data_IF_224692050249
#
_entry.id   IF_224692050249
#
_cell.length_a   1.000
_cell.length_b   1.000
_cell.length_c   1.000
_cell.angle_alpha   90.00
_cell.angle_beta   90.00
_cell.angle_gamma   90.00
#
_symmetry.space_group_name_H-M   'P 1'
#
loop_
_entity.id
_entity.type
_entity.pdbx_description
1 polymer ?
#
# COMPACT_ATOMS: atom_id res chain seq x y z
N UNK A 1 22.59 5.97 11.70
CA UNK A 1 21.58 4.85 11.20
C UNK A 1 22.67 3.84 10.68
N UNK A 2 23.05 2.74 11.55
CA UNK A 2 23.39 1.92 11.20
C UNK A 2 22.50 1.21 10.38
N UNK A 3 21.97 1.23 9.15
CA UNK A 3 21.89 -0.15 8.46
C UNK A 3 22.49 -1.06 7.80
N UNK A 4 22.60 -2.27 8.67
CA UNK A 4 23.08 -3.49 8.12
C UNK A 4 22.13 -4.10 7.11
N UNK A 5 23.01 -4.02 5.99
CA UNK A 5 22.67 -4.86 4.90
C UNK A 5 21.91 -6.32 4.87
N UNK A 6 22.89 -7.35 6.24
CA UNK A 6 21.67 -8.10 6.62
C UNK A 6 20.09 -7.97 7.04
N UNK A 7 20.13 -6.79 7.37
CA UNK A 7 18.61 -6.28 8.01
C UNK A 7 17.18 -6.11 7.52
N UNK A 8 17.80 -5.24 5.83
CA UNK A 8 17.24 -4.79 4.67
C UNK A 8 16.83 -5.75 3.90
N UNK A 9 18.00 -7.12 3.86
CA UNK A 9 17.40 -8.13 3.21
C UNK A 9 16.32 -9.61 3.99
N UNK A 10 16.89 -9.24 5.17
CA UNK A 10 15.37 -9.78 5.72
C UNK A 10 14.19 -9.18 6.02
N UNK A 11 13.90 -8.21 5.81
CA UNK A 11 12.53 -7.16 5.97
C UNK A 11 11.99 -7.16 4.49
N UNK A 12 13.21 -7.60 3.37
CA UNK A 12 12.86 -7.94 1.92
C UNK A 12 12.53 -9.41 1.72
N UNK A 13 12.62 -10.00 2.52
CA UNK A 13 11.54 -11.62 2.69
C UNK A 13 10.68 -11.36 3.65
N UNK A 14 10.76 -10.91 4.55
CA UNK A 14 9.29 -10.95 5.48
C UNK A 14 8.08 -10.08 4.88
N UNK A 15 8.73 -9.61 3.35
CA UNK A 15 7.71 -8.57 2.81
C UNK A 15 6.65 -9.69 1.56
N UNK A 16 7.20 -11.20 1.48
CA UNK A 16 7.29 -11.66 0.00
C UNK A 16 7.05 -13.04 0.56
N UNK A 17 7.02 -13.46 1.45
CA UNK A 17 7.25 -14.82 2.20
C UNK A 17 6.44 -14.69 3.25
N UNK A 18 5.98 -15.57 3.57
CA UNK A 18 5.08 -16.06 5.16
C UNK A 18 6.34 -17.73 5.91
N UNK A 19 5.94 -17.35 7.37
CA UNK A 19 6.96 -18.62 7.55
C UNK A 19 5.81 -19.37 8.62
N UNK A 20 5.92 -20.31 8.55
CA UNK A 20 5.63 -22.00 9.20
C UNK A 20 6.19 -22.28 10.36
N UNK A 21 6.15 -22.16 11.82
CA UNK A 21 6.61 -22.17 13.09
C UNK A 21 6.05 -23.69 13.47
N UNK A 22 7.04 -24.94 13.85
CA UNK A 22 7.14 -25.88 14.80
C UNK A 22 7.15 -25.40 16.16
N UNK A 23 6.93 -25.32 17.16
CA UNK A 23 7.56 -25.12 18.20
C UNK A 23 6.94 -26.39 18.93
N UNK A 24 8.45 -26.66 19.98
CA UNK A 24 8.17 -27.84 20.80
C UNK A 24 8.71 -27.22 22.35
N UNK A 25 7.72 -26.91 23.56
CA UNK A 25 7.76 -26.79 24.75
C UNK A 25 8.39 -28.12 25.74
N UNK A 26 9.95 -27.33 26.10
CA UNK A 26 10.64 -27.71 26.61
C UNK A 26 9.94 -27.90 28.46
N UNK A 27 9.51 -26.82 28.81
CA UNK A 27 8.59 -26.69 29.94
C UNK A 27 7.02 -27.13 30.45
N UNK A 28 7.13 -28.02 31.48
CA UNK A 28 5.81 -28.27 31.67
C UNK A 28 5.55 -29.90 30.54
N UNK A 29 4.06 -29.82 30.33
CA UNK A 29 4.02 -31.27 29.35
C UNK A 29 4.35 -30.94 27.68
N UNK A 30 5.00 -31.57 27.41
CA UNK A 30 5.55 -31.74 25.99
C UNK A 30 4.77 -31.34 25.34
N UNK A 31 4.02 -30.35 24.87
CA UNK A 31 3.57 -30.12 23.58
C UNK A 31 3.85 -29.29 22.21
N UNK A 32 3.76 -30.38 21.03
CA UNK A 32 3.90 -29.91 19.73
C UNK A 32 2.92 -28.74 19.74
N UNK A 33 3.03 -27.38 18.57
CA UNK A 33 2.32 -26.69 18.23
C UNK A 33 2.83 -26.43 16.87
N UNK A 34 2.25 -26.42 15.86
CA UNK A 34 2.23 -26.14 14.44
C UNK A 34 1.50 -24.52 13.92
N UNK A 35 1.75 -23.68 13.87
CA UNK A 35 1.72 -22.48 13.43
C UNK A 35 2.40 -21.09 12.81
N UNK A 36 1.23 -20.85 11.85
CA UNK A 36 1.79 -19.68 10.74
C UNK A 36 1.79 -18.76 11.37
N UNK A 37 3.35 -18.03 11.30
CA UNK A 37 3.13 -16.81 12.42
C UNK A 37 2.46 -15.53 11.98
N UNK A 38 2.01 -14.73 12.77
CA UNK A 38 1.07 -13.18 12.71
C UNK A 38 -0.21 -13.83 13.34
N UNK A 39 -0.48 -14.87 13.67
CA UNK A 39 -1.70 -15.16 13.98
C UNK A 39 -2.16 -16.04 15.33
N UNK A 40 -2.93 -16.08 16.55
CA UNK A 40 -3.04 -16.85 17.16
C UNK A 40 -4.23 -17.80 16.97
N UNK A 41 -4.71 -17.96 15.76
CA UNK A 41 -5.54 -18.52 15.18
C UNK A 41 -5.53 -19.75 14.03
N UNK A 42 -3.77 -19.38 13.98
CA UNK A 42 -3.58 -20.43 12.67
C UNK A 42 -2.61 -21.31 12.93
N UNK A 43 -3.31 -21.68 14.03
CA UNK A 43 -2.13 -23.25 14.19
C UNK A 43 -3.06 -24.28 13.81
N UNK A 44 -2.40 -25.35 13.06
CA UNK A 44 -2.88 -26.79 12.55
C UNK A 44 -3.28 -27.51 13.12
N UNK A 45 -4.62 -28.00 13.02
CA UNK A 45 -4.72 -29.12 14.04
C UNK A 45 -4.46 -30.59 13.85
N UNK A 46 -4.06 -30.82 12.05
CA UNK A 46 -2.71 -31.69 11.68
C UNK A 46 -1.94 -31.28 11.34
N UNK A 47 -0.72 -31.82 11.55
CA UNK A 47 0.32 -31.38 11.47
C UNK A 47 0.82 -31.59 9.58
N UNK A 48 1.14 -30.37 9.17
CA UNK A 48 1.67 -30.44 7.42
C UNK A 48 2.46 -31.56 7.04
N UNK A 49 2.49 -31.88 5.82
CA UNK A 49 3.37 -33.37 5.13
C UNK A 49 4.65 -33.24 5.68
N UNK A 50 5.39 -31.88 5.75
CA UNK A 50 6.75 -32.30 5.85
C UNK A 50 7.16 -32.24 7.74
N UNK A 51 6.36 -31.95 8.84
CA UNK A 51 6.25 -32.44 9.82
C UNK A 51 5.70 -33.81 10.02
N UNK A 52 6.69 -34.87 10.64
CA UNK A 52 5.92 -36.30 10.77
C UNK A 52 6.12 -36.20 12.54
N UNK A 53 5.42 -36.97 13.27
CA UNK A 53 5.45 -37.06 14.26
C UNK A 53 5.16 -38.71 14.87
N UNK A 54 6.43 -39.37 15.27
CA UNK A 54 6.04 -40.71 15.74
C UNK A 54 6.23 -40.95 17.23
N UNK A 55 5.25 -41.17 18.03
CA UNK A 55 5.64 -40.79 19.45
C UNK A 55 6.40 -39.66 19.81
N UNK A 56 7.47 -39.23 20.53
CA UNK A 56 8.09 -38.26 21.00
C UNK A 56 9.20 -38.28 19.91
N UNK A 57 9.29 -38.48 18.85
CA UNK A 57 10.23 -38.33 17.86
C UNK A 57 9.20 -37.46 16.87
N UNK A 58 9.89 -35.97 16.75
CA UNK A 58 9.40 -35.05 15.50
C UNK A 58 10.45 -35.02 14.68
N UNK A 59 10.24 -35.38 13.50
CA UNK A 59 10.69 -34.98 12.16
C UNK A 59 10.60 -33.89 11.24
N UNK A 60 11.30 -32.59 10.99
CA UNK A 60 10.61 -31.88 10.42
C UNK A 60 11.26 -31.31 9.21
N UNK A 61 11.11 -31.61 8.26
CA UNK A 61 11.55 -31.20 6.50
C UNK A 61 11.70 -30.07 6.16
N UNK A 62 12.45 -28.92 6.57
CA UNK A 62 12.59 -27.94 6.34
C UNK A 62 13.55 -27.36 4.48
N UNK A 63 13.40 -28.69 3.71
CA UNK A 63 13.18 -28.61 2.16
C UNK A 63 14.94 -28.18 2.03
N UNK A 64 15.11 -28.20 0.98
CA UNK A 64 16.28 -28.25 0.20
C UNK A 64 17.38 -29.35 0.88
N UNK A 65 16.95 -30.62 1.59
CA UNK A 65 17.80 -31.61 1.88
C UNK A 65 17.98 -31.02 3.39
N UNK A 66 17.41 -29.73 3.75
CA UNK A 66 17.61 -29.80 5.48
C UNK A 66 16.80 -30.14 6.45
N UNK A 67 16.95 -31.21 7.27
CA UNK A 67 16.28 -32.20 8.31
C UNK A 67 16.63 -31.64 9.79
N UNK A 68 15.56 -31.76 10.52
CA UNK A 68 15.17 -31.36 11.74
C UNK A 68 14.73 -32.17 12.55
N UNK A 69 15.22 -33.18 13.23
CA UNK A 69 14.88 -34.16 14.30
C UNK A 69 14.55 -33.89 15.77
N UNK A 70 13.68 -34.09 16.54
CA UNK A 70 13.55 -33.39 18.13
C UNK A 70 12.76 -34.08 18.80
N UNK A 71 13.23 -34.68 19.75
CA UNK A 71 13.34 -35.74 20.82
C UNK A 71 13.57 -35.34 22.23
N UNK A 72 12.58 -35.63 23.01
CA UNK A 72 12.80 -34.70 24.62
C UNK A 72 13.67 -33.28 24.69
N UNK A 73 14.38 -33.40 25.00
CA UNK A 73 15.58 -31.85 24.92
C UNK A 73 16.95 -32.18 23.93
N UNK A 74 16.80 -32.84 22.69
CA UNK A 74 17.67 -32.90 22.27
C UNK A 74 17.13 -32.68 20.36
N UNK A 75 17.74 -31.79 19.93
CA UNK A 75 17.41 -31.38 18.54
C UNK A 75 19.24 -31.87 17.66
N UNK A 76 18.50 -32.34 16.28
CA UNK A 76 19.57 -32.98 15.75
C UNK A 76 19.33 -32.03 13.86
N UNK A 77 19.86 -31.02 14.02
CA UNK A 77 20.11 -30.77 12.21
C UNK A 77 20.82 -30.73 11.74
N UNK A 78 20.26 -31.78 9.96
CA UNK A 78 21.16 -32.22 9.47
C UNK A 78 21.22 -31.06 8.33
N UNK A 79 22.46 -30.30 7.43
CA UNK A 79 22.39 -29.63 6.62
C UNK A 79 22.99 -30.46 5.48
N UNK A 80 23.08 -30.67 4.41
CA UNK A 80 23.59 -31.42 3.54
C UNK A 80 25.19 -30.24 3.46
N UNK A 81 25.74 -30.59 3.25
CA UNK A 81 27.51 -30.93 2.93
C UNK A 81 28.04 -30.48 4.17
N UNK A 82 27.39 -29.71 4.84
CA UNK A 82 27.69 -29.21 6.49
C UNK A 82 27.99 -30.74 7.23
N UNK A 83 27.07 -31.38 7.52
CA UNK A 83 26.45 -32.68 8.56
C UNK A 83 25.50 -32.23 9.37
N UNK A 84 25.53 -33.11 10.62
CA UNK A 84 24.95 -32.98 11.58
C UNK A 84 25.13 -32.06 13.03
N UNK A 85 24.45 -31.23 13.62
CA UNK A 85 24.79 -30.45 14.32
C UNK A 85 23.75 -31.16 15.54
N UNK A 86 23.93 -31.34 16.73
CA UNK A 86 23.25 -31.97 17.65
C UNK A 86 23.48 -30.40 18.69
N UNK A 87 21.96 -30.10 19.55
CA UNK A 87 21.98 -29.29 20.24
C UNK A 87 20.94 -29.78 21.56
N UNK A 88 21.95 -30.18 22.73
CA UNK A 88 21.13 -30.46 23.81
C UNK A 88 20.17 -29.75 25.26
N UNK A 89 19.23 -29.78 25.33
CA UNK A 89 18.94 -28.50 26.43
C UNK A 89 19.33 -29.50 27.83
N UNK A 90 20.00 -29.02 28.61
CA UNK A 90 20.38 -29.69 29.86
C UNK A 90 20.14 -28.57 30.94
N UNK A 91 20.33 -29.20 32.39
CA UNK A 91 19.87 -27.75 33.10
C UNK A 91 21.15 -26.50 33.43
N UNK A 92 22.52 -26.88 33.07
CA UNK A 92 23.03 -25.88 33.37
C UNK A 92 23.22 -25.05 31.56
N UNK A 93 22.46 -25.60 30.86
CA UNK A 93 22.38 -24.83 29.22
C UNK A 93 22.53 -25.71 28.33
N UNK A 94 22.32 -25.01 27.32
CA UNK A 94 22.34 -25.42 25.74
C UNK A 94 23.78 -26.01 25.47
N UNK A 95 23.88 -27.27 25.03
CA UNK A 95 25.11 -27.72 24.61
C UNK A 95 24.93 -27.92 23.26
N UNK A 96 26.08 -27.54 22.28
CA UNK A 96 26.36 -28.00 20.85
C UNK A 96 27.50 -28.89 20.21
N UNK A 97 27.05 -29.58 19.53
CA UNK A 97 28.33 -30.77 19.03
C UNK A 97 27.83 -30.15 17.91
N UNK A 98 28.96 -29.64 17.16
CA UNK A 98 29.35 -29.05 15.71
C UNK A 98 30.25 -30.24 15.36
N UNK A 99 30.00 -31.26 13.57
CA UNK A 99 30.45 -32.01 12.87
C UNK A 99 32.25 -32.15 13.27
N UNK A 100 32.36 -33.25 13.30
CA UNK A 100 34.01 -32.98 13.67
C UNK A 100 34.99 -32.61 12.42
N UNK A 101 35.43 -31.88 12.78
CA UNK A 101 36.26 -30.24 12.12
C UNK A 101 36.10 -29.59 11.26
N UNK A 102 35.01 -29.29 11.84
CA UNK A 102 34.46 -28.02 10.92
C UNK A 102 34.45 -26.99 12.04
N UNK A 103 34.40 -25.49 11.71
CA UNK A 103 34.59 -24.54 12.52
C UNK A 103 33.26 -23.45 12.42
N UNK A 104 31.99 -22.98 13.03
CA UNK A 104 30.69 -22.87 12.79
C UNK A 104 31.11 -21.16 11.99
N UNK A 105 29.93 -21.56 11.26
CA UNK A 105 29.67 -20.80 9.82
C UNK A 105 29.36 -19.38 10.68
N UNK A 106 29.13 -18.17 9.81
CA UNK A 106 28.18 -16.77 10.24
C UNK A 106 27.02 -16.63 10.23
N UNK A 107 26.46 -17.99 9.86
CA UNK A 107 24.98 -17.74 9.77
C UNK A 107 24.69 -19.05 11.17
N UNK A 108 25.59 -19.38 11.94
CA UNK A 108 25.35 -20.14 13.10
C UNK A 108 25.89 -19.38 14.78
N UNK A 109 24.58 -19.32 15.49
CA UNK A 109 25.16 -18.58 16.42
C UNK A 109 24.93 -19.78 17.64
N UNK A 110 25.52 -20.32 18.26
CA UNK A 110 25.80 -21.55 19.40
C UNK A 110 26.29 -20.45 20.79
N UNK A 111 25.05 -20.26 21.77
CA UNK A 111 25.68 -19.57 23.36
C UNK A 111 24.97 -20.62 24.26
N UNK A 112 25.62 -20.95 25.29
CA UNK A 112 25.15 -21.62 26.40
C UNK A 112 23.60 -21.22 27.07
N UNK A 113 23.12 -19.81 26.06
CA UNK A 113 21.89 -19.57 26.54
C UNK A 113 20.88 -19.55 25.42
N UNK A 114 21.16 -19.66 24.20
CA UNK A 114 20.73 -19.51 23.17
C UNK A 114 21.43 -20.15 21.51
N UNK A 115 20.98 -21.03 21.03
CA UNK A 115 20.84 -21.52 19.77
C UNK A 115 20.38 -20.70 19.03
N UNK A 116 21.01 -20.31 18.05
CA UNK A 116 20.36 -19.76 16.20
C UNK A 116 20.89 -20.14 15.59
N UNK A 117 20.28 -20.91 14.04
CA UNK A 117 20.85 -21.20 12.95
C UNK A 117 20.09 -20.57 11.68
N UNK A 118 21.09 -20.20 10.99
CA UNK A 118 19.99 -19.72 9.68
C UNK A 118 20.52 -20.46 8.68
N UNK A 119 20.66 -21.40 7.87
CA UNK A 119 21.22 -21.70 6.70
C UNK A 119 21.09 -21.56 5.63
N UNK A 120 20.08 -21.12 5.37
CA UNK A 120 19.25 -20.11 4.43
C UNK A 120 18.66 -19.08 4.54
N UNK A 121 17.78 -18.45 3.70
CA UNK A 121 17.39 -17.26 4.09
C UNK A 121 15.90 -17.79 4.64
N UNK A 122 15.75 -18.83 3.89
CA UNK A 122 14.04 -19.73 3.73
C UNK A 122 13.98 -20.42 5.51
N UNK A 123 15.09 -20.61 6.13
CA UNK A 123 15.16 -21.56 7.10
C UNK A 123 15.67 -21.17 8.59
N UNK A 124 15.12 -21.05 9.31
CA UNK A 124 15.54 -20.40 10.90
C UNK A 124 15.17 -22.06 12.35
N UNK A 125 16.08 -22.19 12.71
CA UNK A 125 16.06 -22.92 13.76
C UNK A 125 16.06 -22.20 14.94
N UNK A 126 15.93 -21.95 16.05
CA UNK A 126 16.13 -21.80 17.19
C UNK A 126 16.03 -22.19 18.68
N UNK A 127 16.76 -22.66 19.39
CA UNK A 127 16.52 -23.97 20.88
C UNK A 127 16.85 -22.18 21.72
N UNK A 128 16.10 -22.82 23.13
CA UNK A 128 16.01 -22.16 24.30
C UNK A 128 15.84 -23.23 25.29
N UNK A 129 16.16 -22.78 26.29
CA UNK A 129 15.92 -23.31 27.76
C UNK A 129 13.97 -24.17 27.81
N UNK A 130 13.55 -22.70 27.27
CA UNK A 130 12.00 -22.90 27.39
C UNK A 130 11.49 -23.62 26.45
N UNK A 131 12.32 -23.46 25.13
CA UNK A 131 11.57 -23.91 23.91
C UNK A 131 12.56 -24.51 22.45
N UNK A 132 12.09 -25.48 21.73
CA UNK A 132 12.95 -25.25 20.24
C UNK A 132 11.61 -24.82 19.21
N UNK A 133 12.09 -24.02 18.22
CA UNK A 133 11.17 -23.84 17.05
C UNK A 133 12.08 -23.75 16.11
N UNK A 134 11.57 -24.19 15.25
CA UNK A 134 12.17 -24.57 13.75
C UNK A 134 11.03 -23.57 12.33
N UNK A 135 11.66 -22.61 11.81
CA UNK A 135 10.77 -22.11 11.25
C UNK A 135 11.24 -22.43 9.62
N UNK A 136 9.94 -22.53 9.05
CA UNK A 136 9.83 -22.78 7.12
C UNK A 136 9.44 -21.82 6.77
N UNK A 137 10.03 -21.05 6.02
CA UNK A 137 9.66 -20.15 5.07
C UNK A 137 9.05 -20.74 3.53
N UNK A 138 7.87 -19.98 3.29
CA UNK A 138 6.87 -20.04 1.73
C UNK A 138 7.24 -18.40 1.11
N UNK A 139 7.38 -19.33 -0.12
CA UNK A 139 7.48 -17.59 -1.12
C UNK A 139 5.92 -17.20 -1.18
N UNK A 140 5.56 -16.01 -1.33
CA UNK A 140 3.92 -15.88 -1.23
C UNK A 140 3.57 -15.24 0.21
N UNK A 141 2.51 -14.25 -0.36
CA UNK A 141 1.89 -14.33 0.71
C UNK A 141 0.44 -15.09 1.67
N UNK A 142 0.80 -15.43 2.61
CA UNK A 142 -0.40 -16.26 3.25
C UNK A 142 -1.84 -15.75 3.71
N UNK A 143 -2.74 -17.08 3.06
CA UNK A 143 -4.10 -16.70 3.06
C UNK A 143 -4.50 -15.48 2.90
N UNK A 144 -3.62 -15.12 1.17
CA UNK A 144 -4.04 -13.48 0.84
C UNK A 144 -5.53 -13.98 0.33
N UNK A 145 -5.14 -15.32 -0.36
CA UNK A 145 -6.93 -15.52 -1.23
C UNK A 145 -7.87 -15.53 -0.08
N UNK A 146 -7.67 -16.71 0.54
CA UNK A 146 -9.01 -16.68 1.56
C UNK A 146 -7.77 -17.20 2.95
N UNK A 147 -8.87 -16.94 3.97
CA UNK A 147 -8.75 -16.48 5.34
C UNK A 147 -8.04 -18.83 5.82
N UNK A 148 -7.28 -18.83 7.00
CA UNK A 148 -6.74 -20.24 7.12
C UNK A 148 -7.77 -21.36 7.29
N UNK A 149 -9.04 -20.82 7.88
CA UNK A 149 -9.99 -21.82 8.73
C UNK A 149 -11.19 -21.72 7.74
N UNK A 150 -11.31 -20.88 6.18
CA UNK A 150 -12.00 -20.52 5.72
C UNK A 150 -12.43 -22.12 5.16
N UNK A 151 -13.72 -22.39 4.11
CA UNK A 151 -13.99 -23.88 3.31
C UNK A 151 -13.27 -24.03 2.67
N UNK A 152 -12.29 -22.43 1.78
CA UNK A 152 -11.92 -22.66 0.70
C UNK A 152 -10.29 -22.88 1.28
N UNK A 153 -9.53 -22.35 2.08
CA UNK A 153 -8.60 -22.96 2.89
C UNK A 153 -7.63 -23.93 1.85
N UNK A 154 -6.58 -23.76 1.23
CA UNK A 154 -5.65 -24.66 0.54
C UNK A 154 -6.13 -25.45 -0.61
N UNK A 155 -7.41 -24.78 -1.33
CA UNK A 155 -7.97 -25.09 -2.52
C UNK A 155 -6.90 -24.26 -3.36
N UNK A 156 -6.85 -25.55 -4.43
CA UNK A 156 -6.12 -24.67 -5.64
C UNK A 156 -6.44 -24.13 -6.46
N UNK A 157 -5.68 -23.18 -7.22
CA UNK A 157 -6.59 -22.25 -7.88
C UNK A 157 -7.64 -23.10 -9.15
N UNK A 158 -7.15 -23.99 -9.71
CA UNK A 158 -7.98 -24.59 -11.11
C UNK A 158 -9.68 -25.03 -9.77
N UNK A 159 -9.22 -25.78 -8.72
CA UNK A 159 -10.78 -25.88 -8.16
C UNK A 159 -11.67 -24.75 -7.66
N UNK A 160 -10.77 -23.59 -7.17
CA UNK A 160 -12.10 -22.40 -6.88
C UNK A 160 -12.55 -22.29 -8.17
N UNK A 161 -11.74 -22.36 -9.07
CA UNK A 161 -12.19 -21.56 -10.60
C UNK A 161 -13.98 -22.73 -11.24
N UNK A 162 -13.45 -24.21 -11.14
CA UNK A 162 -14.43 -25.14 -11.08
C UNK A 162 -15.68 -24.85 -10.52
N UNK A 163 -15.00 -24.38 -9.41
CA UNK A 163 -16.24 -24.61 -8.34
C UNK A 163 -17.45 -23.12 -8.34
N UNK A 164 -16.79 -21.96 -8.39
CA UNK A 164 -16.87 -20.65 -9.14
C UNK A 164 -17.98 -21.49 -10.32
N UNK A 165 -18.08 -22.21 -10.92
CA UNK A 165 -18.80 -22.30 -12.21
C UNK A 165 -19.78 -23.32 -11.58
N UNK A 166 -19.56 -24.45 -10.31
CA UNK A 166 -20.18 -25.55 -10.51
C UNK A 166 -22.05 -25.76 -9.84
N UNK A 167 -22.82 -26.33 -10.23
CA UNK A 167 -24.21 -26.70 -9.20
C UNK A 167 -23.95 -27.05 -8.01
N UNK A 168 -22.76 -28.20 -7.56
CA UNK A 168 -22.35 -28.26 -6.54
C UNK A 168 -21.84 -26.94 -5.54
N UNK A 169 -23.17 -27.14 -4.45
CA UNK A 169 -22.61 -25.81 -3.62
C UNK A 169 -22.50 -26.59 -2.21
N UNK A 170 -21.29 -25.46 -2.24
CA UNK A 170 -20.33 -25.82 -0.67
C UNK A 170 -21.34 -25.46 0.54
N UNK A 171 -21.79 -24.48 0.76
CA UNK A 171 -22.75 -23.62 1.13
C UNK A 171 -24.20 -23.93 0.87
N UNK A 172 -25.30 -24.78 1.47
CA UNK A 172 -26.86 -24.76 0.54
C UNK A 172 -27.36 -23.23 -0.04
N UNK A 173 -27.03 -22.14 1.05
CA UNK A 173 -27.36 -21.00 1.17
C UNK A 173 -26.71 -19.76 -0.02
N UNK A 174 -25.50 -20.32 -0.03
CA UNK A 174 -25.12 -19.47 -1.12
C UNK A 174 -24.16 -19.98 -2.77
N UNK A 175 -24.85 -19.07 -3.27
CA UNK A 175 -23.95 -19.29 -4.81
C UNK A 175 -21.88 -19.03 -4.11
N UNK A 176 -21.56 -20.77 -5.11
CA UNK A 176 -20.07 -20.53 -4.57
C UNK A 176 -19.29 -19.33 -5.31
N UNK A 177 -20.00 -18.81 -6.63
CA UNK A 177 -19.13 -17.26 -6.97
C UNK A 177 -19.13 -16.12 -5.93
N UNK A 178 -20.35 -16.35 -4.95
CA UNK A 178 -20.50 -15.17 -4.11
C UNK A 178 -19.81 -15.47 -2.39
N UNK A 179 -20.10 -16.83 -2.10
CA UNK A 179 -19.07 -17.48 -1.20
C UNK A 179 -17.50 -17.02 -1.36
N UNK A 180 -16.64 -17.31 -2.60
CA UNK A 180 -15.32 -16.94 -3.28
C UNK A 180 -15.43 -15.76 -2.98
N UNK A 181 -15.77 -14.38 -3.76
CA UNK A 181 -15.65 -13.55 -3.12
C UNK A 181 -15.69 -12.76 -2.26
N UNK A 182 -17.01 -13.36 -1.27
CA UNK A 182 -16.89 -12.80 0.31
C UNK A 182 -15.93 -13.08 0.89
N UNK A 183 -15.42 -14.69 0.71
CA UNK A 183 -14.49 -15.29 1.52
C UNK A 183 -13.44 -13.99 1.38
N UNK A 184 -12.73 -13.78 -0.26
CA UNK A 184 -11.43 -12.99 -0.77
C UNK A 184 -12.00 -11.40 0.04
N UNK A 185 -12.76 -11.18 -0.44
CA UNK A 185 -12.88 -9.31 0.49
C UNK A 185 -13.27 -9.09 1.79
N UNK A 186 -13.90 -9.85 2.47
CA UNK A 186 -13.81 -10.22 3.99
C UNK A 186 -12.90 -10.58 4.68
N UNK A 187 -11.42 -10.83 4.03
CA UNK A 187 -10.52 -11.66 4.56
C UNK A 187 -10.09 -10.88 5.84
N UNK A 188 -10.02 -11.61 7.18
CA UNK A 188 -9.76 -10.71 8.12
C UNK A 188 -8.43 -10.47 8.47
N UNK A 189 -7.79 -11.35 7.28
CA UNK A 189 -6.25 -10.86 7.61
C UNK A 189 -5.11 -9.54 6.61
N UNK A 190 -6.48 -9.89 5.74
CA UNK A 190 -5.67 -8.54 4.80
C UNK A 190 -6.14 -7.67 4.53
N UNK A 191 -7.78 -7.92 4.84
CA UNK A 191 -8.55 -7.07 4.85
C UNK A 191 -9.11 -5.96 3.31
N UNK A 192 -8.87 -6.78 2.25
CA UNK A 192 -9.17 -6.47 1.11
C UNK A 192 -10.22 -5.50 0.96
N UNK A 193 -11.53 -5.51 1.34
CA UNK A 193 -12.46 -4.52 1.24
C UNK A 193 -12.01 -2.83 1.97
N UNK A 194 -11.59 -3.02 3.09
CA UNK A 194 -11.37 -2.18 4.08
C UNK A 194 -10.26 -1.16 2.77
N UNK A 195 -8.94 -2.39 2.92
CA UNK A 195 -8.03 -1.29 2.02
C UNK A 195 -8.76 -0.58 0.33
N UNK A 196 -9.59 -1.54 -0.33
CA UNK A 196 -10.30 -0.77 -1.37
C UNK A 196 -11.12 0.41 -0.64
N UNK A 197 -11.53 0.65 0.34
CA UNK A 197 -12.33 1.21 0.58
C UNK A 197 -11.29 2.81 1.13
N UNK A 198 -10.15 2.59 1.40
CA UNK A 198 -9.07 3.29 1.81
C UNK A 198 -8.39 4.05 0.45
N UNK A 199 -8.49 3.33 -0.23
CA UNK A 199 -7.82 3.32 -1.60
C UNK A 199 -8.85 4.54 -1.80
N UNK A 200 -9.98 4.19 -2.45
CA UNK A 200 -10.90 4.97 -2.81
C UNK A 200 -11.19 6.42 -2.31
N UNK A 201 -10.90 6.18 -1.17
CA UNK A 201 -11.00 7.34 -0.19
C UNK A 201 -9.89 8.83 -0.37
N UNK A 202 -8.34 8.14 -0.48
CA UNK A 202 -7.55 8.93 -1.44
C UNK A 202 -8.16 9.29 -2.74
N UNK A 203 -8.57 8.56 -3.46
CA UNK A 203 -8.79 9.09 -4.58
C UNK A 203 -9.58 10.20 -4.49
N UNK A 204 -10.36 10.00 -3.74
CA UNK A 204 -11.82 10.91 -3.37
C UNK A 204 -11.40 11.91 -2.74
N UNK A 205 -10.46 11.70 -2.29
CA UNK A 205 -9.65 13.52 -1.51
C UNK A 205 -9.43 13.80 -2.61
N UNK A 206 -8.33 13.63 -3.55
CA UNK A 206 -7.62 14.19 -4.60
C UNK A 206 -8.67 14.70 -5.46
N UNK A 207 -9.83 13.76 -5.67
CA UNK A 207 -10.98 14.67 -6.81
C UNK A 207 -11.61 15.18 -6.00
N UNK A 208 -12.33 15.44 -5.51
CA UNK A 208 -13.27 16.32 -4.49
C UNK A 208 -12.11 17.59 -3.76
N UNK A 209 -11.25 17.54 -3.69
CA UNK A 209 -10.25 18.62 -3.39
C UNK A 209 -10.17 19.37 -4.75
N UNK A 210 -9.61 18.97 -5.29
CA UNK A 210 -8.75 19.48 -6.77
C UNK A 210 -10.59 20.32 -7.65
N UNK A 211 -11.15 19.41 -7.76
CA UNK A 211 -12.06 20.16 -8.03
C UNK A 211 -12.87 20.90 -7.41
N UNK A 212 -13.10 20.84 -5.94
CA UNK A 212 -13.16 21.89 -5.39
C UNK A 212 -12.33 23.49 -5.65
N UNK A 213 -11.25 23.57 -5.38
CA UNK A 213 -10.34 24.30 -5.36
C UNK A 213 -10.66 24.97 -7.26
N UNK A 214 -10.79 23.89 -8.05
CA UNK A 214 -10.81 24.46 -9.49
C UNK A 214 -12.25 25.59 -9.55
N UNK A 215 -13.67 24.67 -8.79
CA UNK A 215 -14.45 25.93 -9.18
C UNK A 215 -14.34 26.97 -8.10
N UNK A 216 -13.73 27.02 -7.32
CA UNK A 216 -13.44 28.18 -6.08
C UNK A 216 -12.61 29.32 -6.81
N UNK A 217 -11.68 28.45 -7.08
CA UNK A 217 -10.45 29.35 -7.91
C UNK A 217 -10.45 29.92 -9.28
N UNK A 218 -11.91 29.36 -10.03
CA UNK A 218 -11.82 29.73 -11.17
C UNK A 218 -12.95 31.43 -11.29
N UNK A 219 -13.55 31.45 -10.31
CA UNK A 219 -14.28 33.02 -9.82
C UNK A 219 -13.39 33.98 -9.49
N UNK A 220 -12.58 33.47 -8.62
CA UNK A 220 -11.26 34.30 -8.27
C UNK A 220 -10.36 34.69 -9.06
N UNK A 221 -10.06 33.82 -10.00
CA UNK A 221 -9.23 33.94 -10.68
C UNK A 221 -9.82 35.34 -12.16
N UNK A 222 -10.79 35.01 -12.53
CA UNK A 222 -11.49 35.86 -13.03
C UNK A 222 -11.06 37.79 -12.51
N UNK A 223 -11.66 37.45 -10.58
CA UNK A 223 -11.37 38.59 -10.44
C UNK A 223 -9.98 39.36 -9.45
N UNK A 224 -8.89 38.06 -10.38
CA UNK A 224 -7.61 38.69 -9.89
C UNK A 224 -6.65 39.13 -11.39
N UNK A 225 -7.72 38.69 -12.61
CA UNK A 225 -6.95 39.38 -13.62
C UNK A 225 -7.33 40.44 -14.02
N UNK A 226 -6.48 41.14 -15.05
CA UNK A 226 -6.32 42.41 -14.65
C UNK A 226 -6.88 43.15 -16.22
N UNK A 227 -7.44 42.24 -17.48
CA UNK A 227 -8.09 42.34 -18.29
C UNK A 227 -9.61 42.40 -17.82
N UNK A 228 -9.82 41.44 -17.39
CA UNK A 228 -11.46 41.44 -16.85
C UNK A 228 -11.95 41.97 -15.16
N UNK A 229 -11.44 42.99 -14.03
CA UNK A 229 -11.41 43.42 -13.34
C UNK A 229 -10.82 44.68 -13.14
N UNK A 230 -11.37 46.61 -13.75
CA UNK A 230 -11.19 47.56 -13.24
C UNK A 230 -10.52 47.74 -12.05
N UNK A 231 -11.23 47.36 -10.84
CA UNK A 231 -11.03 47.07 -9.77
C UNK A 231 -9.50 47.26 -9.16
N UNK A 232 -8.58 47.88 -8.91
CA UNK A 232 -7.15 47.58 -8.32
C UNK A 232 -7.21 47.00 -7.12
N UNK A 233 -7.49 47.65 -6.51
CA UNK A 233 -7.80 47.13 -5.08
C UNK A 233 -8.69 46.21 -4.84
N UNK A 234 -9.36 45.53 -5.85
CA UNK A 234 -10.13 44.05 -5.43
C UNK A 234 -9.24 43.05 -6.14
N UNK A 235 -8.86 43.31 -6.80
CA UNK A 235 -7.59 42.51 -8.03
C UNK A 235 -6.29 42.44 -7.28
N UNK A 236 -5.61 43.65 -6.05
CA UNK A 236 -4.97 42.81 -4.83
C UNK A 236 -5.34 42.21 -3.75
N UNK A 237 -6.59 42.43 -3.41
CA UNK A 237 -7.23 41.25 -2.56
C UNK A 237 -7.46 40.04 -2.99
N UNK A 238 -7.52 39.83 -3.96
CA UNK A 238 -8.02 38.44 -4.48
C UNK A 238 -6.16 37.84 -4.69
N UNK A 239 -5.58 38.71 -5.06
CA UNK A 239 -4.02 37.82 -5.38
C UNK A 239 -3.77 37.92 -4.00
N UNK A 240 -3.63 38.49 -2.83
CA UNK A 240 -3.32 38.36 -1.66
C UNK A 240 -3.80 37.09 -0.78
N UNK A 241 -5.20 36.58 -1.14
CA UNK A 241 -5.63 35.65 -0.34
C UNK A 241 -5.05 34.45 -1.08
N UNK A 242 -4.73 34.63 -2.70
CA UNK A 242 -3.90 33.15 -3.14
C UNK A 242 -2.55 33.17 -2.41
N UNK A 243 -1.67 34.16 -2.31
CA UNK A 243 -0.44 34.24 -1.79
C UNK A 243 -0.87 33.35 -0.40
N UNK A 244 -1.55 34.47 0.27
CA UNK A 244 -1.78 33.32 1.89
C UNK A 244 -2.39 31.92 1.88
N UNK A 245 -3.44 31.58 0.69
CA UNK A 245 -3.49 30.32 0.43
C UNK A 245 -2.30 29.29 0.39
N UNK A 246 -1.42 29.68 -0.21
CA UNK A 246 -0.01 28.95 -0.94
C UNK A 246 1.04 28.70 0.14
N UNK A 247 1.10 29.93 1.11
CA UNK A 247 1.56 30.19 1.63
C UNK A 247 1.98 29.77 3.06
N UNK A 248 0.99 29.07 3.53
CA UNK A 248 0.51 27.96 3.96
C UNK A 248 0.30 26.28 3.53
N UNK A 249 1.49 25.49 3.92
CA UNK A 249 1.91 23.82 3.29
C UNK A 249 0.40 23.10 3.74
N UNK A 250 -0.14 22.42 2.68
CA UNK A 250 -1.18 21.39 2.45
C UNK A 250 -1.39 20.34 3.64
N UNK A 251 -0.13 20.10 4.54
CA UNK A 251 -0.14 19.24 5.82
C UNK A 251 -0.45 20.30 7.27
N UNK A 252 -0.29 21.58 7.02
CA UNK A 252 -1.13 22.70 7.90
C UNK A 252 -1.98 22.58 8.12
N UNK A 253 -2.70 22.28 6.84
CA UNK A 253 -4.28 23.20 6.57
C UNK A 253 -4.85 21.78 6.87
N UNK A 254 -4.21 20.03 6.76
CA UNK A 254 -4.55 18.86 7.30
C UNK A 254 -5.22 19.37 8.92
N UNK A 255 -4.18 19.53 9.38
CA UNK A 255 -3.79 19.60 11.02
C UNK A 255 -5.35 20.49 11.50
N UNK A 256 -5.51 22.02 10.45
CA UNK A 256 -5.99 22.55 10.88
C UNK A 256 -7.99 22.37 10.92
N UNK A 257 -8.02 21.32 9.71
CA UNK A 257 -9.00 20.61 9.30
C UNK A 257 -9.35 19.59 9.93
N UNK A 258 -8.12 18.47 10.51
CA UNK A 258 -8.40 17.48 11.45
C UNK A 258 -9.20 18.22 12.73
N UNK A 259 -8.48 19.33 13.39
CA UNK A 259 -9.18 20.22 14.78
C UNK A 259 -10.45 20.54 14.76
N UNK A 260 -10.86 20.56 13.52
CA UNK A 260 -12.51 21.35 12.86
C UNK A 260 -13.41 20.62 12.76
N UNK A 261 -13.10 19.41 11.41
CA UNK A 261 -14.05 18.61 11.11
C UNK A 261 -13.62 16.46 12.08
N UNK A 262 -12.49 16.65 12.55
CA UNK A 262 -11.97 15.29 13.01
C UNK A 262 -11.27 14.87 12.16
N UNK A 263 -10.69 13.36 12.15
CA UNK A 263 -10.20 12.38 11.31
C UNK A 263 -10.91 11.84 9.99
N UNK A 264 -10.62 11.90 9.15
CA UNK A 264 -11.32 11.10 7.99
C UNK A 264 -10.73 12.29 6.43
N UNK A 265 -11.52 11.55 5.70
CA UNK A 265 -11.69 11.80 4.16
C UNK A 265 -11.96 13.40 3.81
N UNK A 266 -12.71 13.70 4.34
CA UNK A 266 -13.29 15.05 4.01
C UNK A 266 -12.76 15.97 4.69
N UNK A 267 -11.69 16.04 5.79
CA UNK A 267 -10.67 16.91 6.33
C UNK A 267 -9.51 16.96 4.94
N UNK A 268 -9.03 15.97 4.56
CA UNK A 268 -7.62 15.26 3.43
C UNK A 268 -8.29 16.10 2.42
N UNK A 269 -9.90 16.18 1.88
CA UNK A 269 -10.32 16.87 0.62
C UNK A 269 -10.62 18.75 0.69
N UNK A 270 -10.85 18.80 2.16
CA UNK A 270 -10.87 20.32 2.44
C UNK A 270 -9.05 20.62 2.58
N UNK A 271 -8.28 19.96 3.24
CA UNK A 271 -6.62 20.56 2.89
C UNK A 271 -6.10 20.86 1.46
N UNK A 272 -6.84 19.71 0.51
CA UNK A 272 -6.58 20.06 -1.14
C UNK A 272 -6.93 21.23 -0.97
N UNK A 273 -7.92 21.18 -1.02
CA UNK A 273 -8.92 22.19 -1.72
C UNK A 273 -8.63 24.00 -1.27
N UNK A 274 -8.33 23.90 -0.30
CA UNK A 274 -7.67 24.99 0.56
C UNK A 274 -6.05 25.40 -0.19
N UNK A 275 -5.53 24.75 -0.31
CA UNK A 275 -4.29 24.71 -1.01
C UNK A 275 -4.37 24.78 -1.93
N UNK A 276 -4.94 24.20 -3.24
CA UNK A 276 -5.01 23.94 -4.53
C UNK A 276 -5.90 25.05 -5.15
N UNK A 277 -6.68 25.85 -4.25
CA UNK A 277 -7.53 27.17 -4.87
C UNK A 277 -6.36 28.10 -5.21
N UNK A 278 -5.57 28.52 -3.59
CA UNK A 278 -4.33 29.49 -4.34
C UNK A 278 -4.06 29.38 -5.26
N UNK A 279 -3.11 28.15 -5.84
CA UNK A 279 -2.43 27.75 -6.56
C UNK A 279 -3.23 27.90 -8.44
N UNK A 280 -4.47 26.90 -7.94
CA UNK A 280 -5.42 27.12 -9.34
C UNK A 280 -5.61 28.52 -9.76
N UNK A 281 -6.44 29.10 -8.46
CA UNK A 281 -6.64 30.62 -8.85
C UNK A 281 -5.38 31.25 -9.63
N UNK A 282 -4.66 31.45 -9.21
CA UNK A 282 -3.46 32.39 -9.65
C UNK A 282 -3.08 31.98 -11.10
N UNK A 283 -2.84 30.73 -11.42
CA UNK A 283 -2.15 30.07 -12.81
C UNK A 283 -3.59 30.83 -13.35
N UNK A 284 -4.93 30.03 -13.30
CA UNK A 284 -6.12 30.57 -13.88
C UNK A 284 -6.00 31.70 -14.30
N UNK A 285 -5.82 32.59 -13.31
CA UNK A 285 -5.85 34.05 -13.47
C UNK A 285 -4.47 34.45 -14.46
N UNK A 286 -3.41 34.26 -14.42
CA UNK A 286 -1.97 34.51 -15.69
C UNK A 286 -2.75 33.90 -16.75
N UNK A 287 -3.34 32.96 -17.00
CA UNK A 287 -4.01 32.21 -18.60
C UNK A 287 -4.85 32.94 -18.76
N UNK A 288 -5.26 33.92 -18.18
CA UNK A 288 -6.70 34.98 -18.29
C UNK A 288 -6.11 36.31 -18.91
N UNK A 289 -5.23 36.38 -18.30
CA UNK A 289 -3.98 37.37 -18.48
C UNK A 289 -3.52 37.18 -20.08
N UNK A 290 -3.09 36.25 -20.31
CA UNK A 290 -2.55 35.75 -21.23
C UNK A 290 -3.27 35.54 -22.54
N UNK A 291 -4.29 35.32 -22.82
CA UNK A 291 -5.34 35.71 -23.68
C UNK A 291 -4.51 36.56 -24.75
N UNK A 292 -4.74 35.82 -25.98
CA UNK A 292 -4.48 36.74 -27.22
C UNK A 292 -5.37 37.77 -28.01
N UNK A 293 -5.14 39.13 -27.47
CA UNK A 293 -6.17 40.00 -27.96
C UNK A 293 -6.58 40.19 -29.60
N UNK A 294 -5.44 39.44 -30.54
CA UNK A 294 -5.65 39.64 -32.00
C UNK A 294 -6.79 38.71 -31.88
N UNK A 295 -6.75 37.45 -31.87
CA UNK A 295 -7.86 35.88 -31.39
C UNK A 295 -9.38 36.82 -31.29
N UNK A 296 -9.21 37.55 -30.05
CA UNK A 296 -10.27 38.57 -29.30
C UNK A 296 -10.98 39.31 -30.55
N UNK A 297 -9.78 40.97 -31.05
CA UNK A 297 -10.16 41.54 -31.95
C UNK A 297 -10.94 41.19 -33.15
N UNK A 298 -10.19 39.71 -33.75
CA UNK A 298 -10.83 38.92 -34.94
C UNK A 298 -12.61 38.39 -34.64
N UNK A 299 -12.71 38.13 -33.27
CA UNK A 299 -14.26 37.53 -33.11
C UNK A 299 -15.34 38.98 -33.25
N UNK A 300 -14.40 39.94 -32.63
CA UNK A 300 -15.75 41.34 -32.46
C UNK A 300 -15.64 42.20 -33.62
N UNK A 301 -14.73 41.72 -34.84
CA UNK A 301 -14.72 42.60 -36.32
C UNK A 301 -15.88 41.36 -37.02
N UNK A 302 -16.51 41.01 -36.35
CA UNK A 302 -17.37 40.20 -36.95
C UNK A 302 -18.90 40.60 -36.83
N UNK A 303 -18.99 41.41 -35.73
CA UNK A 303 -20.39 41.73 -35.71
C UNK A 303 -20.75 41.22 -34.10
N UNK A 304 -19.82 40.48 -34.08
CA UNK A 304 -20.23 38.99 -32.41
C UNK A 304 -20.44 39.93 -31.28
N UNK A 305 -21.68 39.37 -30.86
CA UNK A 305 -22.26 39.98 -29.24
C UNK A 305 -21.23 39.69 -28.35
N UNK A 306 -21.58 40.31 -26.98
CA UNK A 306 -20.67 39.96 -25.71
C UNK A 306 -20.31 38.27 -25.73
N UNK A 307 -21.55 37.94 -25.58
CA UNK A 307 -21.74 36.45 -25.51
C UNK A 307 -20.93 35.43 -26.18
N UNK A 308 -20.99 36.12 -27.92
CA UNK A 308 -20.45 35.48 -28.63
C UNK A 308 -18.71 35.27 -28.66
N UNK A 309 -18.56 36.95 -28.16
CA UNK A 309 -17.24 37.71 -27.93
C UNK A 309 -16.05 36.71 -26.74
N UNK A 310 -16.97 36.24 -25.81
CA UNK A 310 -16.28 35.26 -24.47
C UNK A 310 -15.99 33.87 -25.34
N UNK A 311 -17.44 33.32 -25.96
CA UNK A 311 -17.60 31.72 -25.92
C UNK A 311 -16.23 31.83 -27.05
N UNK A 312 -16.24 32.44 -28.12
CA UNK A 312 -15.38 32.18 -29.33
C UNK A 312 -14.21 32.54 -29.34
N UNK A 313 -14.09 34.14 -28.36
CA UNK A 313 -12.84 34.53 -28.26
C UNK A 313 -11.75 34.40 -27.10
N UNK A 314 -11.95 33.68 -25.65
CA UNK A 314 -11.52 33.46 -24.93
C UNK A 314 -11.53 32.28 -24.54
N UNK A 315 -12.73 31.71 -24.24
CA UNK A 315 -13.20 30.32 -23.62
C UNK A 315 -11.80 29.28 -24.39
N UNK A 316 -11.99 29.30 -25.72
CA UNK A 316 -11.61 28.14 -26.68
C UNK A 316 -9.77 28.21 -26.06
N UNK A 317 -9.24 29.91 -25.90
CA UNK A 317 -7.46 29.53 -25.31
C UNK A 317 -7.06 29.26 -23.79
N UNK A 318 -8.32 29.31 -23.01
CA UNK A 318 -8.24 29.22 -21.35
C UNK A 318 -8.03 27.39 -21.31
N UNK A 319 -9.37 27.27 -21.76
CA UNK A 319 -9.78 25.36 -21.41
C UNK A 319 -9.07 24.80 -21.56
N UNK A 320 -7.85 23.93 -22.26
CA UNK A 320 -6.78 23.62 -22.59
C UNK A 320 -6.19 23.68 -21.43
N UNK A 321 -5.84 25.26 -21.05
CA UNK A 321 -4.67 25.15 -19.79
C UNK A 321 -5.94 25.10 -18.49
N UNK A 322 -6.62 25.26 -18.14
CA UNK A 322 -7.47 24.74 -17.36
C UNK A 322 -7.61 23.37 -17.04
N UNK A 323 -7.58 22.54 -18.00
CA UNK A 323 -7.89 21.18 -17.79
C UNK A 323 -6.67 20.42 -17.92
N UNK A 324 -5.68 21.30 -18.73
CA UNK A 324 -4.12 21.03 -17.96
C UNK A 324 -3.75 20.67 -16.32
N UNK A 325 -4.13 21.92 -16.06
CA UNK A 325 -3.67 22.31 -14.41
C UNK A 325 -4.49 21.64 -13.61
N UNK A 326 -5.57 21.57 -13.88
CA UNK A 326 -6.65 20.46 -13.22
C UNK A 326 -5.94 19.14 -12.93
N UNK A 327 -5.94 18.33 -13.92
CA UNK A 327 -5.49 17.29 -14.36
C UNK A 327 -4.07 16.71 -13.83
N UNK A 328 -3.28 18.09 -13.79
CA UNK A 328 -1.27 17.84 -12.97
C UNK A 328 -1.98 17.93 -11.79
N UNK A 329 -2.67 19.16 -11.10
CA UNK A 329 -3.05 19.03 -9.58
C UNK A 329 -3.53 17.63 -9.22
N UNK A 330 -4.48 17.35 -9.83
CA UNK A 330 -5.57 15.95 -9.87
C UNK A 330 -4.23 14.68 -9.37
N UNK A 331 -3.51 14.93 -10.43
CA UNK A 331 -2.31 13.49 -10.58
C UNK A 331 -1.04 13.91 -9.26
N UNK A 332 -0.75 15.17 -8.64
CA UNK A 332 0.04 15.34 -7.76
C UNK A 332 -0.67 15.34 -6.42
N UNK A 333 -2.27 15.31 -6.57
CA UNK A 333 -2.69 15.02 -5.42
C UNK A 333 -3.09 13.96 -4.90
N UNK A 334 -3.25 12.88 -5.42
CA UNK A 334 -3.33 11.52 -5.38
C UNK A 334 -2.24 11.07 -4.58
N UNK A 335 -1.09 11.56 -5.14
CA UNK A 335 0.60 11.37 -4.13
C UNK A 335 0.39 11.94 -2.63
N UNK A 336 -0.15 13.04 -3.15
CA UNK A 336 -0.24 13.75 -1.91
C UNK A 336 -1.33 13.24 -0.60
N UNK A 337 -2.28 12.97 -0.90
CA UNK A 337 -3.42 12.50 -0.55
C UNK A 337 -2.59 11.55 0.70
N UNK A 338 -2.20 10.21 -0.14
CA UNK A 338 -0.86 8.99 0.72
C UNK A 338 -0.38 9.94 1.93
N UNK A 339 0.22 10.83 1.87
CA UNK A 339 1.15 11.83 2.79
C UNK A 339 -0.40 11.96 3.72
N UNK A 340 -0.69 12.67 3.48
CA UNK A 340 -1.61 13.77 4.53
C UNK A 340 -2.67 12.73 5.39
N UNK A 341 -3.24 11.51 4.66
CA UNK A 341 -3.82 9.94 5.19
C UNK A 341 -3.06 9.82 6.51
N UNK A 342 -1.95 9.93 6.21
CA UNK A 342 -0.37 8.96 7.29
C UNK A 342 -0.58 10.01 8.50
N UNK A 343 -1.08 11.41 8.37
CA UNK A 343 -1.36 12.06 9.41
C UNK A 343 -2.80 12.16 10.21
N UNK A 344 -3.76 11.62 9.89
CA UNK A 344 -4.70 11.48 10.37
C UNK A 344 -5.87 11.79 9.24
N UNK A 345 -6.00 11.78 8.21
CA UNK A 345 -7.30 12.49 7.32
C UNK A 345 -7.79 11.76 6.37
N UNK A 346 -7.09 10.29 7.03
CA UNK A 346 -7.93 8.86 6.05
C UNK A 346 -7.48 8.29 4.96
N UNK A 347 -8.29 7.41 4.83
CA UNK A 347 -7.75 6.72 3.38
C UNK A 347 -6.42 5.88 3.40
N UNK A 348 -5.70 5.53 2.45
CA UNK A 348 -4.70 4.65 2.46
C UNK A 348 -3.27 4.65 3.29
N UNK A 349 -3.39 5.98 3.44
CA UNK A 349 -2.07 6.44 4.09
C UNK A 349 -2.57 6.39 6.00
N UNK A 350 -3.29 6.55 6.09
CA UNK A 350 -3.64 6.25 7.81
C UNK A 350 -3.49 4.73 7.77
N UNK A 351 -4.00 3.38 7.18
CA UNK A 351 -3.76 2.39 6.85
C UNK A 351 -2.00 1.94 6.80
N UNK A 352 -1.44 2.45 6.23
CA UNK A 352 -0.16 2.42 5.90
C UNK A 352 0.61 2.76 7.22
N UNK A 353 0.49 3.41 7.66
CA UNK A 353 1.31 4.19 9.36
C UNK A 353 0.38 3.29 10.28
N UNK A 354 -0.87 2.73 10.07
CA UNK A 354 -1.04 2.00 11.29
C UNK A 354 -0.37 0.34 11.23
N UNK A 355 -0.02 -0.37 9.78
CA UNK A 355 0.35 -1.33 9.41
C UNK A 355 2.02 -0.93 10.14
N UNK A 356 2.73 -0.06 9.80
CA UNK A 356 3.96 -0.02 10.25
C UNK A 356 4.39 0.06 11.70
N UNK A 357 3.33 0.54 12.47
CA UNK A 357 3.50 1.04 13.54
C UNK A 357 3.43 -0.72 14.36
N UNK A 358 2.31 -1.62 13.75
CA UNK A 358 2.67 -3.31 14.69
C UNK A 358 3.82 -3.44 14.21
N UNK A 359 4.62 -3.50 13.61
CA UNK A 359 5.76 -3.70 13.17
C UNK A 359 5.77 -5.81 13.31
N UNK A 360 4.95 -6.52 13.34
CA UNK A 360 4.29 -7.59 12.67
C UNK A 360 4.09 -7.96 11.23
N UNK A 361 3.46 -7.16 10.93
CA UNK A 361 2.74 -7.27 9.40
C UNK A 361 3.71 -6.69 8.27
N UNK A 362 4.78 -6.69 7.98
CA UNK A 362 5.19 -6.19 6.76
C UNK A 362 4.70 -6.67 5.46
N UNK A 363 4.37 -7.82 5.43
CA UNK A 363 3.21 -8.55 4.25
C UNK A 363 2.10 -7.32 3.99
N UNK A 364 1.44 -7.64 4.92
CA UNK A 364 0.22 -6.10 4.75
C UNK A 364 0.82 -5.20 4.41
N UNK A 365 1.91 -3.96 4.91
CA UNK A 365 2.62 -2.91 4.66
C UNK A 365 3.01 -3.04 2.98
N UNK A 366 3.86 -3.83 2.61
CA UNK A 366 3.99 -4.21 1.19
C UNK A 366 3.04 -4.17 0.40
N UNK A 367 1.97 -4.82 0.89
CA UNK A 367 0.92 -4.89 -0.17
C UNK A 367 -0.10 -3.51 -0.15
N UNK A 368 0.11 -2.83 0.74
CA UNK A 368 -0.37 -1.54 0.76
C UNK A 368 0.27 -0.30 -0.21
N UNK A 369 1.66 -0.60 -0.13
CA UNK A 369 2.15 0.00 -1.04
C UNK A 369 2.44 0.18 -2.09
N UNK A 370 2.34 -2.03 -2.83
CA UNK A 370 1.84 -2.03 -4.26
C UNK A 370 0.62 -1.27 -4.84
N UNK A 371 -0.38 -1.51 -3.73
CA UNK A 371 -1.48 -0.87 -4.32
C UNK A 371 -1.47 0.95 -4.46
N UNK A 372 -0.59 1.44 -3.33
CA UNK A 372 -0.57 2.98 -3.63
C UNK A 372 0.08 3.22 -4.99
N UNK A 373 1.40 2.45 -5.17
CA UNK A 373 2.12 2.72 -6.48
C UNK A 373 1.37 2.64 -7.36
N UNK A 374 0.16 1.20 -7.59
CA UNK A 374 -0.24 0.73 -8.82
C UNK A 374 -1.81 1.85 -9.02
N UNK A 375 -2.22 2.49 -8.04
CA UNK A 375 -3.40 3.80 -8.11
C UNK A 375 -2.14 5.02 -8.28
N UNK A 376 -1.52 5.23 -8.08
CA UNK A 376 -0.88 6.37 -9.04
C UNK A 376 -0.07 6.18 -9.94
N UNK A 377 0.26 5.16 -10.45
CA UNK A 377 0.66 4.70 -12.07
C UNK A 377 -0.51 4.73 -13.13
N UNK A 378 -1.60 4.15 -12.43
CA UNK A 378 -2.64 3.92 -13.49
C UNK A 378 -3.26 5.58 -13.40
N UNK A 379 -3.45 6.74 -12.50
CA UNK A 379 -3.66 7.89 -12.41
C UNK A 379 -3.14 8.96 -13.34
N UNK A 380 -1.44 8.72 -13.30
CA UNK A 380 -0.39 9.67 -14.54
C UNK A 380 -0.68 9.04 -15.51
N UNK A 381 -1.22 7.81 -15.74
CA UNK A 381 -1.52 7.01 -17.46
C UNK A 381 -2.45 7.27 -18.00
N UNK A 382 -4.29 7.82 -17.30
CA UNK A 382 -5.23 8.24 -17.38
C UNK A 382 -4.72 9.55 -17.88
N UNK A 383 -4.27 10.75 -16.76
CA UNK A 383 -3.82 11.95 -16.99
C UNK A 383 -3.02 12.07 -18.05
N UNK A 384 -2.11 11.77 -18.33
CA UNK A 384 -1.56 11.80 -19.69
C UNK A 384 -1.96 11.20 -20.98
N UNK A 385 -3.01 10.73 -20.68
CA UNK A 385 -4.01 9.87 -22.32
C UNK A 385 -4.76 11.53 -22.14
N UNK A 386 -5.54 11.64 -21.23
CA UNK A 386 -6.40 12.63 -21.12
C UNK A 386 -5.75 13.83 -22.07
N UNK A 387 -4.71 14.68 -21.36
CA UNK A 387 -3.99 15.71 -21.77
C UNK A 387 -3.40 15.65 -23.13
N UNK A 388 -3.01 14.23 -23.11
CA UNK A 388 -2.44 14.29 -25.02
C UNK A 388 -3.69 14.47 -25.98
N UNK A 389 -5.02 13.88 -25.46
CA UNK A 389 -5.56 14.14 -26.43
C UNK A 389 -6.13 15.56 -26.78
N UNK A 390 -6.32 16.10 -25.53
CA UNK A 390 -6.72 18.05 -25.01
C UNK A 390 -5.68 18.52 -25.91
N UNK A 391 -4.50 18.39 -26.22
CA UNK A 391 -3.24 19.14 -26.66
C UNK A 391 -3.42 19.14 -28.44
N UNK A 392 -3.14 17.66 -28.86
CA UNK A 392 -3.85 17.26 -29.67
C UNK A 392 -4.97 17.71 -31.11
N UNK A 393 -6.27 17.84 -30.07
CA UNK A 393 -7.83 18.49 -30.46
C UNK A 393 -7.32 19.71 -31.07
N UNK A 394 -6.67 20.40 -29.86
CA UNK A 394 -6.35 21.88 -30.36
C UNK A 394 -5.20 21.79 -31.30
N UNK A 395 -4.69 21.21 -31.37
CA UNK A 395 -2.85 21.74 -32.36
C UNK A 395 -4.11 21.40 -33.96
N UNK A 396 -4.61 20.52 -34.30
CA UNK A 396 -5.38 19.65 -35.26
C UNK A 396 -6.30 20.75 -35.93
N UNK A 397 -6.79 21.60 -35.20
CA UNK A 397 -8.30 22.58 -35.50
C UNK A 397 -7.36 23.63 -35.43
N UNK A 398 -6.70 24.35 -35.16
CA UNK A 398 -5.86 25.17 -35.51
C UNK A 398 -5.06 25.41 -37.04
N UNK A 399 -4.68 23.84 -37.18
CA UNK A 399 -4.05 23.94 -38.52
C UNK A 399 -4.90 23.93 -39.87
N UNK A 400 -6.08 23.80 -39.40
CA UNK A 400 -7.42 23.64 -40.10
C UNK A 400 -7.99 25.05 -40.78
N UNK A 401 -8.02 25.92 -39.78
CA UNK A 401 -8.39 27.41 -39.64
C UNK A 401 -7.58 28.36 -40.12
N UNK A 402 -5.90 28.00 -40.50
CA UNK A 402 -5.02 28.52 -41.50
C UNK A 402 -4.91 28.46 -42.51
#
# INVERSE_FOLDING_TARGET
SNARPGRALLLATDAVAHKVHVTRNLRGTSSLTVAVEGERTATYDTPPAWVKQSGDLVRVDLGKGVTVEMQETVLILTIPDYGHIRVEVTGSGIQTDLPEGKTPPDWLRATSAKFDARPSLGQRIQVSRARMEVHRYFGGWENFFFPFRSELAGSSFPEIIRLAFSSDRRQPETPNWKLIFNTFWNNPDWQHGNVFIALLETFLMAVLGTLTAALAGLPLAILAASNFTPSQVLRFAVRRVFDFLRGIDMLIWSLIFIRAFGLGPLTGALAIAFTDTGSLGKLFSEALENVNKRQMEGVSATGANRWQFYRFGVIPQIIPVFVSQGLYYLESNIRSATIIGALGAGGIGLMLVETMNTQRDWENTAYLILLTVGLVIIMDTLSGKLRKRLIHGVAQKNSINQ
#
